data_IF_772822339894
#
_entry.id   IF_772822339894
#
_cell.length_a   1.000
_cell.length_b   1.000
_cell.length_c   1.000
_cell.angle_alpha   90.00
_cell.angle_beta   90.00
_cell.angle_gamma   90.00
#
_symmetry.space_group_name_H-M   'P 1'
#
loop_
_entity.id
_entity.type
_entity.pdbx_description
1 polymer ?
#
# COMPACT_ATOMS: atom_id res chain seq x y z
N UNK A 1 -11.14 22.77 -4.03
CA UNK A 1 -10.72 21.47 -3.55
C UNK A 1 -10.52 21.42 -2.60
N UNK A 2 -11.40 20.36 -1.92
CA UNK A 2 -11.44 19.97 -0.64
C UNK A 2 -10.20 19.29 0.07
N UNK A 3 -9.82 19.55 1.08
CA UNK A 3 -8.87 18.86 1.63
C UNK A 3 -9.28 17.64 2.01
N UNK A 4 -8.92 16.65 2.58
CA UNK A 4 -8.49 15.31 2.90
C UNK A 4 -9.33 15.74 4.41
N UNK A 5 -10.52 15.44 4.77
CA UNK A 5 -11.31 15.83 6.19
C UNK A 5 -10.93 14.40 7.32
N UNK A 6 -10.13 13.28 7.02
CA UNK A 6 -9.75 12.14 7.46
C UNK A 6 -8.28 11.86 6.75
N UNK A 7 -7.89 10.92 8.03
CA UNK A 7 -6.35 9.99 7.29
C UNK A 7 -7.40 8.39 7.03
N UNK A 8 -7.01 7.96 5.94
CA UNK A 8 -7.45 6.92 5.60
C UNK A 8 -6.84 5.94 5.13
N UNK A 9 -5.78 5.49 6.08
CA UNK A 9 -4.49 4.05 5.77
C UNK A 9 -5.82 2.66 5.77
N UNK A 10 -5.37 2.32 4.28
CA UNK A 10 -5.93 0.84 4.22
C UNK A 10 -5.32 -0.15 4.86
N UNK A 11 -5.65 -1.36 5.40
CA UNK A 11 -5.43 -2.58 5.75
C UNK A 11 -5.52 -3.42 5.01
N UNK A 12 -5.33 -4.74 5.01
CA UNK A 12 -5.44 -5.92 4.46
C UNK A 12 -5.89 -6.67 5.90
N UNK A 13 -7.80 -6.84 5.60
CA UNK A 13 -8.31 -8.48 7.36
C UNK A 13 -7.74 -9.22 7.23
N UNK A 14 -7.01 -9.72 8.06
CA UNK A 14 -6.83 -11.27 8.09
C UNK A 14 -7.62 -11.89 9.30
N UNK A 15 -7.49 -13.38 9.61
CA UNK A 15 -7.97 -14.08 10.64
C UNK A 15 -7.42 -13.46 12.45
N UNK A 16 -7.80 -13.64 12.80
CA UNK A 16 -7.65 -13.33 14.50
C UNK A 16 -6.93 -14.39 14.84
N UNK A 17 -5.96 -13.96 15.70
CA UNK A 17 -4.73 -14.62 16.30
C UNK A 17 -4.14 -15.44 15.30
N UNK A 18 -4.04 -14.73 14.17
CA UNK A 18 -3.02 -15.67 13.16
C UNK A 18 -2.33 -14.88 12.65
N UNK A 19 -0.69 -14.54 13.54
CA UNK A 19 0.24 -13.75 13.49
C UNK A 19 1.23 -13.81 12.67
N UNK A 20 1.43 -15.72 11.93
CA UNK A 20 2.88 -16.12 11.58
C UNK A 20 1.70 -15.65 10.00
N UNK A 21 0.61 -15.61 9.62
CA UNK A 21 -0.20 -15.05 8.07
C UNK A 21 -0.05 -13.72 8.61
N UNK A 22 -0.41 -12.95 9.42
CA UNK A 22 0.14 -11.66 9.82
C UNK A 22 1.66 -11.06 8.73
N UNK A 23 2.25 -11.77 9.92
CA UNK A 23 3.93 -11.74 9.32
C UNK A 23 4.27 -11.81 8.07
N UNK A 24 3.78 -12.89 7.29
CA UNK A 24 4.19 -13.17 5.86
C UNK A 24 3.49 -12.45 4.67
N UNK A 25 2.02 -11.99 5.24
CA UNK A 25 1.66 -10.53 4.24
C UNK A 25 2.42 -9.13 4.37
N UNK A 26 2.62 -8.51 6.09
CA UNK A 26 3.55 -7.84 5.55
C UNK A 26 5.01 -7.58 5.14
N UNK A 27 5.47 -8.80 5.45
CA UNK A 27 7.25 -8.93 4.69
C UNK A 27 6.66 -8.99 3.01
N UNK A 28 5.93 -9.82 2.81
CA UNK A 28 5.41 -10.11 1.28
C UNK A 28 5.11 -7.82 0.81
N UNK A 29 4.85 -6.90 1.53
CA UNK A 29 4.53 -5.88 1.49
C UNK A 29 5.66 -5.04 1.10
N UNK A 30 6.44 -5.29 2.20
CA UNK A 30 7.74 -4.86 1.94
C UNK A 30 8.83 -4.96 1.42
N UNK A 31 8.86 -5.85 0.95
CA UNK A 31 9.27 -6.65 -0.55
C UNK A 31 8.90 -6.18 -1.86
N UNK A 32 7.59 -6.06 -1.57
CA UNK A 32 7.30 -5.46 -2.96
C UNK A 32 7.39 -4.01 -2.97
N UNK A 33 7.56 -2.96 -1.78
CA UNK A 33 8.09 -1.91 -1.90
C UNK A 33 9.45 -1.96 -1.85
N UNK A 34 10.35 -2.47 -1.97
CA UNK A 34 11.81 -2.41 -1.86
C UNK A 34 12.27 -2.95 -2.91
N UNK A 35 11.40 -4.12 -3.69
CA UNK A 35 11.62 -4.09 -5.61
C UNK A 35 11.48 -3.36 -6.58
N UNK A 36 10.32 -2.40 -5.92
CA UNK A 36 9.35 -1.41 -6.78
C UNK A 36 8.07 -1.70 -7.36
N UNK A 37 7.70 -2.82 -6.87
CA UNK A 37 6.68 -3.62 -7.49
C UNK A 37 5.50 -3.02 -7.15
N UNK A 38 5.21 -2.89 -5.85
CA UNK A 38 4.40 -1.92 -5.19
C UNK A 38 4.23 -0.52 -5.68
N UNK A 39 5.13 -0.06 -6.68
CA UNK A 39 4.84 1.22 -7.41
C UNK A 39 4.75 0.95 -8.51
N UNK A 40 4.98 -0.01 -9.60
CA UNK A 40 4.13 -0.26 -10.82
C UNK A 40 3.04 -0.87 -10.53
N UNK A 41 2.57 -1.40 -9.95
CA UNK A 41 1.32 -2.04 -9.41
C UNK A 41 0.32 -0.62 -9.37
N UNK A 42 0.59 0.26 -8.65
CA UNK A 42 0.58 1.65 -8.43
C UNK A 42 0.18 2.50 -9.29
N UNK A 43 1.27 2.31 -10.30
CA UNK A 43 1.22 2.90 -11.42
C UNK A 43 -0.11 2.43 -12.80
N UNK A 44 -0.15 1.10 -12.75
CA UNK A 44 -1.30 0.30 -13.15
C UNK A 44 -2.39 1.13 -12.93
N UNK A 45 -2.95 0.96 -11.71
CA UNK A 45 -4.40 1.25 -11.88
C UNK A 45 -4.44 3.03 -11.30
N UNK A 46 -3.40 3.81 -11.00
CA UNK A 46 -3.53 4.63 -10.41
C UNK A 46 -2.55 6.29 -11.20
N UNK A 47 -1.90 5.70 -12.41
CA UNK A 47 -0.80 6.14 -12.86
C UNK A 47 -1.65 7.19 -13.44
N UNK A 48 -0.56 8.17 -14.10
CA UNK A 48 -0.95 9.53 -15.09
C UNK A 48 -1.95 9.32 -16.06
N UNK A 49 -2.13 8.04 -16.54
CA UNK A 49 -2.78 7.46 -17.65
C UNK A 49 -3.89 7.19 -17.25
N UNK A 50 -4.19 6.78 -16.26
CA UNK A 50 -5.58 5.43 -15.32
C UNK A 50 -6.73 6.42 -15.53
N UNK A 51 -7.97 5.76 -15.33
CA UNK A 51 -8.89 6.86 -15.07
C UNK A 51 -9.15 7.19 -13.72
N UNK A 52 -8.54 7.17 -13.20
CA UNK A 52 -8.32 7.86 -11.66
C UNK A 52 -7.17 7.94 -10.95
N UNK A 53 -6.20 9.34 -12.01
CA UNK A 53 -5.00 9.47 -11.30
C UNK A 53 -4.54 10.21 -10.29
N UNK A 54 -4.22 9.12 -9.81
CA UNK A 54 -3.52 9.36 -7.96
C UNK A 54 -2.17 9.51 -7.82
N UNK A 55 -1.64 10.34 -7.26
CA UNK A 55 0.20 10.32 -7.29
C UNK A 55 0.06 9.64 -5.61
N UNK A 56 1.26 9.01 -5.61
CA UNK A 56 2.00 8.26 -4.59
C UNK A 56 2.19 9.39 -3.58
N UNK A 57 1.69 9.88 -3.14
CA UNK A 57 2.17 11.06 -1.58
C UNK A 57 3.01 10.10 0.02
N UNK A 58 3.01 9.23 0.12
CA UNK A 58 3.10 8.20 1.24
C UNK A 58 4.34 7.34 0.76
N UNK A 59 5.17 7.28 1.68
CA UNK A 59 6.06 5.84 1.72
C UNK A 59 6.22 5.14 2.85
N UNK A 60 5.78 3.89 2.39
CA UNK A 60 5.96 2.61 3.26
C UNK A 60 6.85 2.35 4.69
N UNK A 61 6.26 2.69 5.75
CA UNK A 61 7.33 2.40 6.67
C UNK A 61 7.92 0.89 6.74
N UNK A 62 9.44 0.53 6.61
CA UNK A 62 9.88 -0.34 6.38
C UNK A 62 10.23 -0.91 7.89
N UNK A 63 9.79 -1.97 8.39
CA UNK A 63 10.29 -2.45 9.69
C UNK A 63 10.63 -3.79 10.09
N UNK A 64 11.85 -3.70 10.86
CA UNK A 64 12.92 -5.02 10.98
C UNK A 64 12.54 -6.01 10.91
#
# INVERSE_FOLDING_TARGET
>A
TGDFIADEPYGLGLPENDSDYRDFVNASLMEMWRSGEYAKIYDKWFGPKSKCPLELKWKMELWP
#
